data_IF_136542178628
#
_entry.id   IF_136542178628
#
_cell.length_a   1.000
_cell.length_b   1.000
_cell.length_c   1.000
_cell.angle_alpha   90.00
_cell.angle_beta   90.00
_cell.angle_gamma   90.00
#
_symmetry.space_group_name_H-M   'P 1'
#
loop_
_entity.id
_entity.type
_entity.pdbx_description
1 polymer ?
#
# COMPACT_ATOMS: atom_id res chain seq x y z
N UNK A 1 -2.51 5.22 -0.82
CA UNK A 1 -2.40 4.56 0.03
C UNK A 1 -2.55 3.28 0.70
N UNK A 2 -1.45 2.12 0.24
CA UNK A 2 -2.17 0.77 0.81
C UNK A 2 -1.23 0.47 2.07
N UNK A 3 -1.94 0.22 3.10
CA UNK A 3 -1.46 -0.55 4.29
C UNK A 3 -0.98 -2.11 4.12
N UNK A 4 0.31 -2.47 4.10
CA UNK A 4 0.62 -3.88 4.29
C UNK A 4 1.15 -4.84 5.45
N UNK A 5 0.82 -4.08 6.67
CA UNK A 5 1.79 -5.31 7.47
C UNK A 5 2.01 -6.37 7.78
N UNK A 6 0.32 -6.69 7.59
CA UNK A 6 0.29 -8.48 7.93
C UNK A 6 1.14 -9.31 6.84
N UNK A 7 0.77 -8.86 5.14
CA UNK A 7 2.36 -9.61 4.69
C UNK A 7 3.25 -9.43 4.89
N UNK A 8 3.93 -8.25 5.13
CA UNK A 8 5.28 -7.54 5.29
C UNK A 8 5.58 -8.37 6.76
N UNK A 9 5.36 -8.66 7.80
CA UNK A 9 5.00 -9.51 9.07
C UNK A 9 4.83 -11.18 9.00
N UNK A 10 4.07 -11.77 7.94
CA UNK A 10 4.16 -12.96 7.58
C UNK A 10 5.50 -13.12 6.49
N UNK A 11 6.18 -12.26 5.87
CA UNK A 11 7.08 -12.92 5.09
C UNK A 11 8.45 -12.66 6.13
N UNK A 12 8.31 -12.23 7.35
CA UNK A 12 9.43 -12.08 8.46
C UNK A 12 9.02 -13.22 9.12
N UNK A 13 8.39 -14.18 9.04
CA UNK A 13 8.01 -15.01 9.87
C UNK A 13 6.71 -14.80 10.83
N UNK A 14 6.19 -13.79 10.47
CA UNK A 14 5.40 -13.36 12.26
C UNK A 14 3.24 -13.31 11.47
N UNK A 15 3.17 -14.72 12.29
CA UNK A 15 1.82 -14.36 11.64
C UNK A 15 0.28 -13.95 12.73
N UNK A 16 0.98 -13.70 13.75
CA UNK A 16 -0.08 -13.41 15.10
C UNK A 16 0.09 -11.66 15.16
N UNK A 17 -1.11 -10.98 14.90
CA UNK A 17 -0.75 -10.01 15.65
C UNK A 17 -0.14 -9.64 16.82
N UNK A 18 -0.87 -10.40 18.09
CA UNK A 18 0.24 -10.45 19.12
C UNK A 18 1.64 -10.39 19.66
N UNK A 19 2.00 -11.36 18.47
CA UNK A 19 3.24 -11.53 18.54
C UNK A 19 4.18 -10.27 17.85
N UNK A 20 3.27 -9.82 16.70
CA UNK A 20 4.19 -8.37 16.57
C UNK A 20 3.98 -7.82 17.65
N UNK A 21 2.83 -7.25 18.42
CA UNK A 21 2.69 -6.77 19.55
C UNK A 21 3.97 -6.58 20.59
N UNK A 22 4.39 -8.12 21.11
CA UNK A 22 5.13 -8.43 21.64
C UNK A 22 6.89 -7.53 21.36
N UNK A 23 7.02 -8.03 19.80
CA UNK A 23 8.13 -7.40 19.64
C UNK A 23 8.55 -6.08 19.64
N UNK A 24 7.22 -5.35 18.94
CA UNK A 24 7.01 -3.86 19.08
C UNK A 24 7.69 -3.40 20.44
N UNK A 25 6.82 -3.78 21.43
CA UNK A 25 7.32 -3.49 22.85
C UNK A 25 8.69 -3.25 23.45
N UNK A 26 9.20 -4.62 23.46
CA UNK A 26 10.29 -4.61 23.25
C UNK A 26 11.62 -3.65 23.13
N UNK A 27 11.14 -3.08 21.39
CA UNK A 27 11.51 -2.54 21.58
C UNK A 27 11.03 -0.14 21.85
N UNK A 28 10.31 -0.50 22.65
CA UNK A 28 9.69 0.76 23.58
C UNK A 28 8.41 0.81 22.77
N UNK A 29 7.65 0.22 21.84
CA UNK A 29 6.34 0.89 21.45
C UNK A 29 5.66 -0.10 21.59
N UNK A 30 4.87 0.52 23.25
CA UNK A 30 3.93 -0.18 23.27
C UNK A 30 2.51 0.13 23.25
N UNK A 31 1.97 -0.85 21.98
CA UNK A 31 0.54 -0.65 21.28
C UNK A 31 -0.53 -1.07 22.40
N UNK A 32 -1.94 -0.71 22.04
CA UNK A 32 -2.70 -1.46 23.14
C UNK A 32 -3.42 -2.56 21.87
N UNK A 33 -3.80 -3.90 22.28
CA UNK A 33 -4.64 -4.45 21.82
C UNK A 33 -5.69 -3.89 20.63
N UNK A 34 -6.72 -2.92 21.44
CA UNK A 34 -7.38 -2.10 20.03
C UNK A 34 -6.53 -1.42 19.02
N UNK A 35 -5.54 -0.75 18.98
CA UNK A 35 -4.75 -0.05 18.16
C UNK A 35 -3.78 -1.22 17.31
N UNK A 36 -3.54 -2.48 17.90
CA UNK A 36 -2.65 -3.23 17.38
C UNK A 36 -3.35 -3.75 16.29
N UNK A 37 -5.14 -4.52 16.50
CA UNK A 37 -5.88 -4.78 15.88
C UNK A 37 -6.12 -4.26 14.71
N UNK A 38 -6.66 -3.19 14.48
CA UNK A 38 -6.68 -2.10 13.50
C UNK A 38 -5.50 -2.22 12.75
N UNK A 39 -4.39 -1.64 13.17
CA UNK A 39 -2.75 -2.34 12.49
C UNK A 39 -2.70 -2.88 11.70
N UNK A 40 -3.19 -4.49 12.51
CA UNK A 40 -3.30 -5.59 11.65
C UNK A 40 -4.32 -6.37 10.43
N UNK A 41 -5.27 -5.80 10.57
CA UNK A 41 -6.51 -5.70 10.07
C UNK A 41 -7.11 -5.29 8.88
N UNK A 42 -6.93 -3.99 9.40
CA UNK A 42 -7.44 -2.87 8.67
C UNK A 42 -6.33 -1.24 8.66
N UNK A 43 -6.78 -0.51 7.86
CA UNK A 43 -5.75 0.47 7.84
C UNK A 43 -5.66 2.14 8.47
N UNK A 44 -4.63 2.38 9.14
CA UNK A 44 -4.50 3.25 10.21
C UNK A 44 -5.00 4.67 9.52
N UNK A 45 -5.65 5.19 10.49
CA UNK A 45 -6.16 6.47 10.11
C UNK A 45 -4.97 7.37 10.63
N UNK A 46 -4.05 7.70 11.65
CA UNK A 46 -3.16 7.73 11.66
C UNK A 46 -1.84 6.86 12.14
N UNK A 47 -0.71 7.64 12.18
CA UNK A 47 0.38 6.63 12.45
C UNK A 47 1.68 8.21 12.46
N UNK A 48 2.62 7.57 13.93
CA UNK A 48 3.59 8.60 13.88
C UNK A 48 4.77 8.22 12.98
N UNK A 49 5.52 8.87 12.88
CA UNK A 49 6.44 8.40 11.91
C UNK A 49 7.90 7.54 13.14
N UNK A 50 7.47 8.38 13.92
CA UNK A 50 8.28 7.33 15.21
C UNK A 50 8.35 5.82 15.03
N UNK A 51 7.20 5.54 15.25
CA UNK A 51 6.42 4.44 15.79
C UNK A 51 6.52 3.68 14.45
N UNK A 52 6.54 4.22 13.17
CA UNK A 52 6.83 3.62 12.36
C UNK A 52 8.17 3.16 11.85
N UNK A 53 9.45 4.06 12.15
CA UNK A 53 10.61 3.30 12.30
C UNK A 53 10.32 2.54 12.67
N UNK A 54 10.40 2.33 14.48
CA UNK A 54 10.19 0.99 15.18
C UNK A 54 9.39 -0.40 14.28
N UNK A 55 8.37 -0.09 13.66
CA UNK A 55 8.25 -1.40 13.21
C UNK A 55 8.81 -1.32 12.01
N UNK A 56 9.53 -0.80 10.78
CA UNK A 56 10.49 -0.99 10.18
C UNK A 56 11.43 -1.68 10.70
N UNK A 57 12.19 -1.14 12.27
CA UNK A 57 13.09 -2.08 12.47
C UNK A 57 13.30 -3.32 13.06
N UNK A 58 12.10 -3.19 13.44
CA UNK A 58 11.80 -5.06 13.85
C UNK A 58 11.04 -5.98 13.00
N UNK A 59 10.76 -5.49 11.98
CA UNK A 59 10.16 -6.22 10.75
C UNK A 59 11.93 -6.39 10.13
N UNK A 60 12.46 -5.54 10.17
CA UNK A 60 13.65 -5.29 9.22
C UNK A 60 13.61 -5.18 7.79
N UNK A 61 12.31 -4.16 7.57
CA UNK A 61 11.81 -3.93 6.25
C UNK A 61 11.46 -2.55 5.72
N UNK A 62 11.37 -1.81 4.80
CA UNK A 62 11.57 -0.55 4.25
C UNK A 62 10.01 -0.38 4.11
N UNK A 63 9.65 1.50 4.50
CA UNK A 63 8.85 1.85 4.61
C UNK A 63 7.52 1.69 2.81
N UNK A 64 8.86 1.84 2.31
CA UNK A 64 7.44 0.91 1.30
C UNK A 64 7.01 -0.40 0.93
N UNK A 65 7.22 -1.13 1.66
CA UNK A 65 6.46 -2.11 1.87
C UNK A 65 5.49 -2.61 2.82
N UNK A 66 5.70 -1.23 3.44
CA UNK A 66 4.24 -1.12 4.34
C UNK A 66 3.32 -0.33 3.56
N UNK A 67 3.90 0.62 3.14
CA UNK A 67 3.48 1.81 2.77
C UNK A 67 3.05 1.92 1.12
N UNK A 68 2.08 0.92 0.50
CA UNK A 68 2.28 1.17 -0.96
C UNK A 68 1.17 2.09 -1.62
N UNK A 69 2.11 3.40 -2.04
CA UNK A 69 1.51 4.13 -2.95
C UNK A 69 0.51 3.36 -3.91
N UNK A 70 -0.81 4.05 -4.12
CA UNK A 70 -1.67 3.85 -4.61
C UNK A 70 -1.92 4.99 -5.94
N UNK A 71 -1.41 5.17 -7.22
CA UNK A 71 -1.19 6.47 -7.89
C UNK A 71 -2.66 6.71 -8.21
N UNK A 72 -3.95 5.74 -8.70
CA UNK A 72 -4.50 6.10 -9.39
C UNK A 72 -5.73 6.26 -8.62
N UNK A 73 -5.58 6.81 -7.49
CA UNK A 73 -6.86 7.07 -6.42
C UNK A 73 -6.34 8.77 -6.17
N UNK A 74 -5.18 9.01 -6.62
CA UNK A 74 -4.47 10.90 -6.59
C UNK A 74 -5.26 11.47 -7.73
N UNK A 75 -6.09 11.81 -7.50
CA UNK A 75 -6.43 12.98 -8.54
C UNK A 75 -5.73 14.42 -8.68
N UNK A 76 -4.77 14.47 -9.47
CA UNK A 76 -4.18 15.74 -9.58
C UNK A 76 -5.24 16.78 -10.40
N UNK A 77 -5.26 17.80 -9.53
CA UNK A 77 -5.67 19.24 -10.03
C UNK A 77 -4.78 19.41 -11.66
N UNK A 78 -5.82 19.68 -12.47
CA UNK A 78 -5.41 19.68 -14.23
C UNK A 78 -5.20 18.66 -14.75
N UNK A 79 -5.62 16.97 -14.40
CA UNK A 79 -5.43 16.29 -14.86
C UNK A 79 -6.89 15.94 -15.82
N UNK A 80 -6.97 17.00 -16.81
CA UNK A 80 -8.45 16.70 -17.69
C UNK A 80 -7.83 15.45 -18.67
N UNK A 81 -9.05 14.83 -18.35
CA UNK A 81 -9.07 13.32 -19.04
C UNK A 81 -8.53 12.94 -20.37
N UNK A 82 -6.89 12.95 -20.44
CA UNK A 82 -6.43 12.35 -21.88
C UNK A 82 -6.89 10.86 -22.04
N UNK A 83 -7.79 10.57 -22.49
CA UNK A 83 -7.88 9.85 -23.70
C UNK A 83 -7.99 8.37 -23.43
N UNK A 84 -8.58 7.11 -23.02
CA UNK A 84 -9.03 6.24 -23.56
C UNK A 84 -10.07 5.91 -24.45
N UNK A 85 -9.63 6.77 -25.70
CA UNK A 85 -10.26 6.49 -27.19
C UNK A 85 -9.56 5.20 -27.62
N UNK A 86 -10.16 4.19 -27.61
CA UNK A 86 -9.69 2.80 -28.43
C UNK A 86 -9.78 3.30 -30.39
N UNK A 87 -9.26 3.96 -30.64
CA UNK A 87 -8.89 3.85 -32.30
C UNK A 87 -9.30 2.31 -32.66
N UNK A 88 -10.53 2.04 -33.20
CA UNK A 88 -10.36 0.63 -33.96
C UNK A 88 -10.17 0.72 -35.54
N UNK A 89 -9.06 0.23 -35.69
CA UNK A 89 -8.71 0.55 -37.67
C UNK A 89 -9.43 -0.24 -38.21
N UNK A 90 -10.23 0.39 -39.02
CA UNK A 90 -10.85 0.55 -40.24
C UNK A 90 -10.66 0.94 -41.26
N UNK A 91 -9.59 -0.08 -41.79
CA UNK A 91 -9.06 0.66 -43.51
C UNK A 91 -9.94 0.12 -44.30
N UNK A 92 -9.70 1.78 -45.18
CA UNK A 92 -10.40 1.61 -46.58
C UNK A 92 -9.82 0.81 -47.31
N UNK A 93 -10.76 0.04 -48.61
CA UNK A 93 -10.21 -0.50 -49.68
C UNK A 93 -9.70 0.59 -50.90
N UNK A 94 -8.58 0.30 -51.35
CA UNK A 94 -8.65 0.70 -52.98
C UNK A 94 -9.46 0.55 -53.84
N UNK A 95 -10.54 1.36 -53.80
CA UNK A 95 -11.13 1.06 -55.75
C UNK A 95 -10.53 1.29 -56.84
N UNK A 96 -10.53 0.48 -57.07
CA UNK A 96 -9.90 0.40 -59.29
C UNK A 96 -10.73 1.41 -59.72
N UNK A 97 -10.21 2.02 -61.06
CA UNK A 97 -11.16 3.15 -61.89
C UNK A 97 -10.39 2.65 -62.95
N UNK A 98 -11.36 2.33 -63.65
CA UNK A 98 -10.57 2.25 -65.51
C UNK A 98 -10.79 3.40 -66.60
#
# INVERSE_FOLDING_TARGET
MRWNLRLTAANKGIWKASELQRSLAEHGLVISAGKMSGLWSGQPVSLKLDDLDVICVVLGCEIGDLLIPEPQKVTRPGEEDVTQTAVGAAAPAPTVVV
#
